data_IF_718537123636
#
_entry.id   IF_718537123636
#
_cell.length_a   1.000
_cell.length_b   1.000
_cell.length_c   1.000
_cell.angle_alpha   90.00
_cell.angle_beta   90.00
_cell.angle_gamma   90.00
#
_symmetry.space_group_name_H-M   'P 1'
#
loop_
_entity.id
_entity.type
_entity.pdbx_description
1 polymer ?
#
# COMPACT_ATOMS: atom_id res chain seq x y z
N UNK A 1 -12.51 0.82 -7.21
CA UNK A 1 -11.21 1.29 -5.84
C UNK A 1 -12.92 1.17 -4.79
N UNK A 2 -12.92 1.21 -4.13
CA UNK A 2 -13.96 0.82 -2.89
C UNK A 2 -13.48 2.09 -1.91
N UNK A 3 -14.41 3.06 -1.07
CA UNK A 3 -14.07 3.77 -0.27
C UNK A 3 -13.41 3.90 0.56
N UNK A 4 -12.46 4.65 0.72
CA UNK A 4 -11.40 4.41 2.38
C UNK A 4 -10.05 3.61 1.82
N UNK A 5 -9.74 3.23 0.75
CA UNK A 5 -8.78 2.54 0.01
C UNK A 5 -7.62 3.24 -0.14
N UNK A 6 -6.40 3.27 0.38
CA UNK A 6 -5.53 3.76 0.00
C UNK A 6 -4.44 3.34 -1.09
N UNK A 7 -3.93 4.50 -1.73
CA UNK A 7 -2.39 3.98 -2.98
C UNK A 7 -1.41 4.93 -2.82
N UNK A 8 -0.38 4.21 -3.16
CA UNK A 8 1.18 4.64 -2.84
C UNK A 8 1.36 4.48 -1.60
N UNK A 9 0.99 3.87 -0.74
CA UNK A 9 1.28 4.07 0.33
C UNK A 9 3.02 3.17 0.78
N UNK A 10 3.43 2.82 -0.43
CA UNK A 10 4.19 1.57 -0.09
C UNK A 10 5.69 2.37 -0.40
N UNK A 11 5.56 3.92 -1.60
CA UNK A 11 6.50 4.93 -1.76
C UNK A 11 6.22 5.93 -0.72
N UNK A 12 5.41 6.12 -0.24
CA UNK A 12 5.04 6.92 0.76
C UNK A 12 6.30 6.48 2.00
N UNK A 13 5.88 5.35 2.21
CA UNK A 13 6.64 4.83 3.81
C UNK A 13 7.93 4.16 3.28
N UNK A 14 8.20 3.99 2.85
CA UNK A 14 9.18 2.78 2.03
C UNK A 14 10.73 3.76 1.20
N UNK A 15 10.39 4.82 1.42
CA UNK A 15 10.56 5.89 0.08
C UNK A 15 11.54 5.00 -1.35
N UNK A 16 10.19 4.12 -1.99
CA UNK A 16 10.61 3.40 -3.10
C UNK A 16 9.53 3.75 -4.66
N UNK A 17 10.13 3.75 -5.59
CA UNK A 17 9.76 4.14 -7.14
C UNK A 17 8.13 3.17 -6.85
N UNK A 18 7.27 3.50 -7.79
CA UNK A 18 6.26 3.11 -7.90
C UNK A 18 6.25 1.71 -8.40
N UNK A 19 5.49 0.42 -7.81
CA UNK A 19 5.43 -0.76 -8.76
C UNK A 19 4.28 -0.92 -9.81
N UNK A 20 3.19 0.35 -9.48
CA UNK A 20 2.15 -0.40 -10.74
C UNK A 20 1.94 1.46 -11.12
N UNK A 21 0.52 1.31 -11.99
CA UNK A 21 -0.04 2.03 -12.36
C UNK A 21 -1.24 2.15 -12.13
N UNK A 22 -2.02 2.80 -10.93
CA UNK A 22 -3.65 3.17 -10.96
C UNK A 22 -4.39 4.10 -11.79
N UNK A 23 -5.33 3.14 -12.57
CA UNK A 23 -6.07 3.84 -13.53
C UNK A 23 -7.47 4.23 -12.90
N UNK A 24 -8.18 5.49 -13.06
CA UNK A 24 -9.49 5.52 -12.61
C UNK A 24 -10.61 5.32 -13.84
N UNK A 25 -11.24 4.41 -13.84
CA UNK A 25 -12.04 4.26 -15.08
C UNK A 25 -14.01 5.14 -14.70
N UNK A 26 -13.96 5.61 -13.51
CA UNK A 26 -15.27 6.33 -13.47
C UNK A 26 -14.84 7.62 -12.54
N UNK A 27 -15.69 8.45 -12.08
CA UNK A 27 -15.12 10.01 -11.52
C UNK A 27 -15.20 9.57 -10.06
N UNK A 28 -14.19 9.66 -9.37
CA UNK A 28 -13.56 9.64 -7.99
C UNK A 28 -12.78 10.84 -7.77
N UNK A 29 -13.19 11.38 -6.37
CA UNK A 29 -12.08 12.37 -5.69
C UNK A 29 -11.17 11.72 -4.86
N UNK A 30 -9.94 12.19 -4.74
CA UNK A 30 -8.88 11.65 -4.36
C UNK A 30 -8.42 12.47 -3.36
N UNK A 31 -8.31 12.55 -2.32
CA UNK A 31 -7.17 12.93 -1.05
C UNK A 31 -5.70 12.71 -1.29
N UNK A 32 -5.37 13.62 -1.28
CA UNK A 32 -3.61 13.20 -1.57
C UNK A 32 -2.99 13.46 -0.46
N UNK A 33 -1.92 12.74 0.74
CA UNK A 33 -0.67 13.06 1.28
C UNK A 33 0.44 12.96 1.00
N UNK A 34 1.37 13.91 1.08
CA UNK A 34 2.53 14.13 0.72
C UNK A 34 3.78 13.13 1.96
N UNK A 35 4.88 13.49 1.57
CA UNK A 35 6.39 12.85 2.06
C UNK A 35 6.23 13.98 3.40
N UNK A 36 6.08 15.63 2.97
CA UNK A 36 6.65 16.12 4.01
C UNK A 36 5.33 16.32 4.89
N UNK A 37 4.00 16.06 4.65
CA UNK A 37 2.99 15.98 5.37
C UNK A 37 2.90 14.38 5.93
N UNK A 38 3.33 13.67 5.57
CA UNK A 38 3.51 12.59 6.04
C UNK A 38 4.72 12.09 7.49
N UNK A 39 5.72 12.90 7.32
CA UNK A 39 6.84 13.33 8.64
C UNK A 39 6.02 14.22 9.35
N UNK A 40 5.93 15.38 9.20
CA UNK A 40 4.67 16.14 10.03
C UNK A 40 3.92 15.05 11.07
N UNK A 41 3.23 14.18 10.51
CA UNK A 41 2.02 13.44 10.94
C UNK A 41 2.50 12.51 12.17
N UNK A 42 3.54 11.78 11.56
CA UNK A 42 4.75 11.19 12.46
C UNK A 42 5.05 12.07 13.62
N UNK A 43 5.01 13.44 13.58
CA UNK A 43 5.99 13.49 14.82
C UNK A 43 3.86 14.31 15.51
N UNK A 44 3.51 14.74 15.41
CA UNK A 44 2.40 15.25 15.43
C UNK A 44 1.50 14.62 15.85
N UNK A 45 1.36 13.23 15.30
CA UNK A 45 0.27 12.23 16.24
C UNK A 45 0.85 10.81 15.52
N UNK A 46 2.06 10.29 16.50
CA UNK A 46 2.12 9.25 15.92
C UNK A 46 1.16 7.84 15.88
N UNK A 47 0.36 7.68 16.57
CA UNK A 47 -1.08 7.02 16.35
C UNK A 47 -1.85 6.71 15.01
N UNK A 48 -1.45 8.36 14.36
CA UNK A 48 -2.52 8.60 13.20
C UNK A 48 -1.21 7.99 12.54
N UNK A 49 -0.26 7.88 12.65
CA UNK A 49 0.56 7.74 11.40
C UNK A 49 0.91 5.65 11.34
N UNK A 50 0.81 5.45 12.82
CA UNK A 50 0.93 3.56 12.60
C UNK A 50 -0.15 3.34 11.85
N UNK A 51 -1.75 3.89 12.00
CA UNK A 51 -2.79 3.37 11.18
C UNK A 51 -2.66 2.99 9.49
N UNK A 52 -1.56 4.32 9.31
CA UNK A 52 -0.92 4.44 7.67
C UNK A 52 -0.52 2.83 7.29
N UNK A 53 0.97 2.75 8.41
CA UNK A 53 1.47 1.45 8.83
C UNK A 53 1.20 0.10 8.83
N UNK A 54 0.05 0.20 9.40
CA UNK A 54 -0.81 -0.87 9.65
C UNK A 54 -1.36 -1.23 8.88
N UNK A 55 -1.66 -0.42 7.92
CA UNK A 55 -2.79 -0.72 6.48
C UNK A 55 -1.79 -1.13 5.62
N UNK A 56 -0.82 -0.99 5.48
CA UNK A 56 0.84 -1.16 4.25
C UNK A 56 1.09 -2.56 4.58
N UNK A 57 1.15 -3.06 6.04
CA UNK A 57 1.84 -4.13 6.20
C UNK A 57 0.53 -4.90 5.99
N UNK A 58 -0.73 -4.60 6.63
CA UNK A 58 -2.03 -5.46 6.18
C UNK A 58 -1.92 -6.28 4.67
N UNK A 59 -1.59 -4.79 3.99
CA UNK A 59 -1.75 -5.44 2.23
C UNK A 59 -0.96 -6.04 1.60
N UNK A 60 1.03 -5.64 2.18
CA UNK A 60 2.02 -6.75 1.86
C UNK A 60 1.52 -7.98 2.60
N UNK A 61 1.19 -8.18 3.75
CA UNK A 61 0.69 -9.41 3.66
C UNK A 61 -0.13 -10.09 3.21
N UNK A 62 -1.58 -9.67 1.89
CA UNK A 62 -2.32 -9.75 1.48
C UNK A 62 -1.61 -10.31 0.14
N UNK A 63 -0.64 -9.85 -0.07
CA UNK A 63 -0.12 -9.73 -1.43
C UNK A 63 0.94 -10.68 -1.60
N UNK A 64 1.44 -10.74 -0.31
CA UNK A 64 2.69 -12.44 -0.37
C UNK A 64 1.64 -13.23 -0.14
N UNK A 65 0.05 -13.60 0.65
CA UNK A 65 -0.58 -14.28 0.94
C UNK A 65 -0.97 -14.79 -0.94
N UNK A 66 -1.46 -14.04 -1.46
CA UNK A 66 -1.91 -14.53 -2.78
C UNK A 66 -0.70 -14.72 -4.15
N UNK A 67 0.19 -14.05 -3.83
CA UNK A 67 1.87 -14.75 -4.56
C UNK A 67 2.15 -16.40 -3.89
N UNK A 68 2.07 -16.33 -2.71
CA UNK A 68 2.34 -18.03 -2.46
C UNK A 68 1.65 -18.92 -2.58
N UNK A 69 0.17 -18.40 -2.57
CA UNK A 69 -1.00 -19.54 -3.03
C UNK A 69 -0.68 -19.70 -4.63
N UNK A 70 -0.77 -18.43 -5.11
CA UNK A 70 -0.56 -19.16 -6.54
C UNK A 70 0.92 -19.89 -7.07
N UNK A 71 1.94 -19.34 -6.18
CA UNK A 71 3.32 -20.65 -6.52
C UNK A 71 3.01 -21.76 -5.77
N UNK A 72 2.03 -22.23 -5.25
CA UNK A 72 1.71 -23.75 -4.91
C UNK A 72 0.67 -24.05 -5.55
N UNK A 73 -0.24 -23.20 -6.09
CA UNK A 73 -1.10 -24.06 -7.26
C UNK A 73 -0.62 -24.12 -8.51
N UNK A 74 0.60 -23.42 -8.96
CA UNK A 74 1.34 -23.71 -9.91
C UNK A 74 2.49 -24.67 -10.11
N UNK A 75 2.33 -25.28 -8.74
CA UNK A 75 2.88 -26.43 -8.79
C UNK A 75 4.61 -26.42 -10.34
N UNK A 76 5.42 -25.49 -9.86
CA UNK A 76 6.79 -25.45 -10.27
C UNK A 76 7.27 -25.61 -9.26
N UNK A 77 7.89 -26.45 -8.51
CA UNK A 77 9.22 -26.43 -7.83
C UNK A 77 10.30 -25.47 -8.47
N UNK A 78 10.78 -24.46 -7.87
CA UNK A 78 11.41 -24.16 -8.77
C UNK A 78 13.20 -24.78 -8.10
N UNK A 79 13.72 -25.54 -9.57
CA UNK A 79 14.87 -26.22 -9.35
C UNK A 79 15.98 -25.49 -9.47
#
# INVERSE_FOLDING_TARGET
MTLGSFLGLRSLILDECHLATARCDDECTFYSLDRAAYKRLFHESPEAASLLEVSLARYLSHKLRHVSNRIYQARSLPV
#
